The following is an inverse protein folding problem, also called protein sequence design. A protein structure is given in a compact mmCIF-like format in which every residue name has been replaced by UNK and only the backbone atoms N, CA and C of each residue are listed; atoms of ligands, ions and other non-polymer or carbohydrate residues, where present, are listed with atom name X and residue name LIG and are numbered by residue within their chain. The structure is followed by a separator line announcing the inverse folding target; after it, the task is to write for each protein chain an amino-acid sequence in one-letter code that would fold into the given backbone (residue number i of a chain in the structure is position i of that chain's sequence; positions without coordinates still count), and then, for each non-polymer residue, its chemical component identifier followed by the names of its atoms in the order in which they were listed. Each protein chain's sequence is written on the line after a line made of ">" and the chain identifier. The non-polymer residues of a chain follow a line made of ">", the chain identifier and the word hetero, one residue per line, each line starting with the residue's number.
data_IF_528536475275
#
_entry.id   IF_528536475275
#
_cell.length_a   1.000
_cell.length_b   1.000
_cell.length_c   1.000
_cell.angle_alpha   90.00
_cell.angle_beta   90.00
_cell.angle_gamma   90.00
#
_symmetry.space_group_name_H-M   'P 1'
#
loop_
_entity.id
_entity.type
_entity.pdbx_description
1 polymer ?
#
# COMPACT_ATOMS: atom_id res chain seq x y z
N UNK A 1 -28.75 4.35 77.47
CA UNK A 1 -28.75 5.86 76.93
C UNK A 1 -29.95 5.67 75.93
N UNK A 2 -31.17 5.75 76.38
CA UNK A 2 -32.28 6.02 75.30
C UNK A 2 -31.69 7.72 74.78
N UNK A 3 -32.16 7.55 73.14
CA UNK A 3 -31.72 8.87 72.82
C UNK A 3 -32.68 9.39 73.14
N UNK A 4 -32.68 11.09 73.39
CA UNK A 4 -33.40 11.98 74.16
C UNK A 4 -34.17 12.83 72.98
N UNK A 5 -34.78 12.05 72.60
CA UNK A 5 -36.01 12.40 71.34
C UNK A 5 -37.24 13.70 71.63
N UNK A 6 -36.80 13.79 73.02
CA UNK A 6 -38.00 15.07 73.54
C UNK A 6 -37.71 16.10 73.33
N UNK A 7 -36.97 16.99 72.46
CA UNK A 7 -36.41 17.97 72.23
C UNK A 7 -36.33 18.23 70.42
N UNK A 8 -37.46 17.63 69.82
CA UNK A 8 -37.92 18.27 68.37
C UNK A 8 -38.56 16.37 67.29
N UNK A 9 -39.08 16.53 67.95
CA UNK A 9 -40.12 15.01 66.76
C UNK A 9 -40.98 14.97 65.69
N UNK A 10 -40.18 16.83 64.94
CA UNK A 10 -40.87 16.83 64.10
C UNK A 10 -40.85 16.08 62.57
N UNK A 11 -42.00 16.07 62.15
CA UNK A 11 -41.92 15.37 60.85
C UNK A 11 -40.58 15.71 59.99
N UNK A 12 -40.10 14.70 59.52
CA UNK A 12 -38.78 15.03 58.42
C UNK A 12 -38.16 15.47 59.22
N UNK A 13 -37.18 15.18 60.63
CA UNK A 13 -36.56 15.09 61.20
C UNK A 13 -35.85 13.79 61.07
N UNK A 14 -34.61 13.37 61.14
CA UNK A 14 -33.65 12.17 60.53
C UNK A 14 -32.90 11.96 62.50
N UNK A 15 -32.33 11.06 63.01
CA UNK A 15 -31.89 10.77 63.95
C UNK A 15 -30.62 9.72 63.59
N UNK A 16 -29.40 10.09 63.81
CA UNK A 16 -28.47 8.61 63.39
C UNK A 16 -28.46 8.15 64.74
N UNK A 17 -28.98 6.56 64.96
CA UNK A 17 -28.04 5.09 65.87
C UNK A 17 -26.51 5.77 66.22
N UNK A 18 -26.70 6.16 67.20
CA UNK A 18 -24.89 5.85 67.97
C UNK A 18 -24.65 5.16 68.91
N UNK A 19 -25.54 3.63 69.77
CA UNK A 19 -25.29 3.04 70.30
C UNK A 19 -26.86 1.69 69.79
N UNK A 20 -26.24 0.67 69.12
CA UNK A 20 -26.72 -0.19 68.58
C UNK A 20 -27.76 -0.35 70.28
N UNK A 21 -29.45 -1.27 70.06
CA UNK A 21 -30.13 -1.62 71.22
C UNK A 21 -31.39 -1.70 70.71
N UNK A 22 -32.48 -2.01 71.48
CA UNK A 22 -34.08 -2.77 71.39
C UNK A 22 -34.66 -1.23 71.50
N UNK A 23 -34.66 -0.11 71.90
CA UNK A 23 -35.69 0.91 72.26
C UNK A 23 -36.58 1.00 71.12
N UNK A 24 -37.86 0.40 71.46
CA UNK A 24 -38.98 0.66 70.56
C UNK A 24 -39.43 2.26 70.42
N UNK A 25 -39.18 2.15 69.15
CA UNK A 25 -39.47 3.39 68.37
C UNK A 25 -40.73 3.21 67.15
N UNK A 26 -41.89 3.57 67.19
CA UNK A 26 -42.73 3.67 66.55
C UNK A 26 -43.39 1.95 65.98
N UNK A 27 -42.95 0.87 67.19
CA UNK A 27 -43.19 -0.42 66.97
C UNK A 27 -41.78 -1.28 66.10
N UNK A 28 -40.30 -0.24 65.96
CA UNK A 28 -39.00 -0.83 65.79
C UNK A 28 -38.13 -1.09 66.99
N UNK A 29 -37.49 -1.90 67.42
CA UNK A 29 -36.69 -2.54 68.13
C UNK A 29 -35.43 -3.30 68.02
N UNK A 30 -35.19 -2.97 66.52
CA UNK A 30 -33.98 -3.68 66.60
C UNK A 30 -33.13 -2.78 65.66
N UNK A 31 -32.02 -1.70 66.63
CA UNK A 31 -31.16 -0.83 66.03
C UNK A 31 -29.82 -0.67 65.78
N UNK A 32 -29.11 -0.93 64.90
CA UNK A 32 -27.42 -1.08 65.08
C UNK A 32 -26.91 0.60 64.89
N UNK A 33 -26.17 0.44 65.21
CA UNK A 33 -24.42 1.66 65.03
C UNK A 33 -24.83 2.38 63.88
N UNK A 34 -25.12 3.23 63.16
CA UNK A 34 -25.07 3.95 61.79
C UNK A 34 -26.63 4.19 61.00
N UNK A 35 -27.49 3.04 61.93
CA UNK A 35 -29.20 3.24 61.11
C UNK A 35 -29.05 5.08 61.08
N UNK A 36 -30.65 4.83 60.42
CA UNK A 36 -31.13 6.43 60.63
C UNK A 36 -33.00 5.95 60.95
N UNK A 37 -33.26 6.88 61.93
CA UNK A 37 -34.53 6.65 62.62
C UNK A 37 -34.99 8.22 61.81
N UNK A 38 -36.19 7.88 61.64
CA UNK A 38 -37.07 9.12 60.63
C UNK A 38 -38.01 9.37 60.89
N UNK A 39 -38.40 10.61 61.42
CA UNK A 39 -39.91 10.78 61.53
C UNK A 39 -40.70 10.95 60.76
N UNK A 40 -41.98 10.55 60.10
CA UNK A 40 -42.77 10.87 59.01
C UNK A 40 -44.11 11.54 59.77
N UNK A 41 -45.07 11.82 59.20
CA UNK A 41 -46.30 12.25 59.20
C UNK A 41 -47.17 11.57 59.83
N UNK A 42 -47.02 9.84 59.80
CA UNK A 42 -47.64 8.98 59.76
C UNK A 42 -47.15 7.70 61.06
N UNK A 43 -46.16 7.97 60.78
CA UNK A 43 -45.08 6.56 62.03
C UNK A 43 -43.70 7.00 61.70
N UNK A 44 -43.03 5.79 62.28
CA UNK A 44 -41.27 6.21 62.23
C UNK A 44 -40.84 5.10 61.42
N UNK A 45 -39.96 5.26 60.18
CA UNK A 45 -39.48 4.24 59.36
C UNK A 45 -37.60 4.47 59.88
N UNK A 46 -37.13 3.10 59.76
CA UNK A 46 -35.88 3.32 59.87
C UNK A 46 -35.31 2.57 58.30
N UNK A 47 -33.99 3.41 58.35
CA UNK A 47 -33.06 3.39 57.58
C UNK A 47 -31.40 2.45 57.75
N UNK A 48 -31.76 1.26 57.06
CA UNK A 48 -30.80 0.22 58.13
C UNK A 48 -29.34 1.29 57.02
N UNK A 49 -28.05 0.75 58.65
CA UNK A 49 -26.38 1.11 58.39
C UNK A 49 -26.22 0.61 57.13
N UNK A 50 -26.69 -0.57 56.32
CA UNK A 50 -26.36 -1.33 55.95
C UNK A 50 -26.75 -0.46 54.36
N UNK A 51 -28.11 -0.59 54.76
CA UNK A 51 -29.07 0.09 53.28
C UNK A 51 -28.13 1.78 52.69
N UNK A 52 -27.47 2.12 53.50
CA UNK A 52 -27.09 3.11 53.39
C UNK A 52 -25.50 3.59 52.51
N UNK A 53 -25.14 2.17 53.16
CA UNK A 53 -23.23 1.69 53.07
C UNK A 53 -22.90 2.17 51.54
N UNK A 54 -23.31 2.35 50.75
CA UNK A 54 -23.43 2.74 49.45
C UNK A 54 -23.04 4.23 48.91
N UNK A 55 -21.99 4.86 49.69
CA UNK A 55 -22.14 6.17 49.26
C UNK A 55 -21.14 6.10 47.86
N UNK A 56 -22.01 6.74 46.82
CA UNK A 56 -21.47 6.80 45.65
C UNK A 56 -20.06 7.50 45.56
N UNK A 57 -19.01 6.24 44.49
CA UNK A 57 -17.48 6.42 44.22
C UNK A 57 -16.78 5.63 45.84
N UNK A 58 -18.02 5.71 46.49
CA UNK A 58 -16.98 4.47 47.59
C UNK A 58 -17.01 2.96 47.07
N UNK A 59 -17.34 2.38 46.36
CA UNK A 59 -17.95 0.80 46.20
C UNK A 59 -16.58 -0.03 45.81
N UNK A 60 -15.95 -0.62 46.98
CA UNK A 60 -15.24 -1.73 47.41
C UNK A 60 -16.29 -3.31 47.39
N UNK A 61 -15.53 -4.16 46.72
CA UNK A 61 -15.87 -5.37 45.94
C UNK A 61 -15.83 -5.55 44.67
N UNK A 62 -16.15 -6.99 43.82
CA UNK A 62 -15.67 -7.27 42.73
C UNK A 62 -16.46 -6.27 41.93
N UNK A 63 -15.87 -6.04 40.49
CA UNK A 63 -16.78 -5.50 39.29
C UNK A 63 -17.51 -5.83 38.88
N UNK A 64 -17.75 -7.60 38.66
CA UNK A 64 -18.90 -8.38 38.03
C UNK A 64 -20.11 -7.72 38.72
N UNK A 65 -20.53 -7.24 39.90
CA UNK A 65 -21.57 -6.91 40.69
C UNK A 65 -22.24 -5.45 40.53
N UNK A 66 -21.20 -4.65 39.61
CA UNK A 66 -21.26 -3.55 39.06
C UNK A 66 -21.93 -3.36 37.63
N UNK A 67 -22.81 -4.07 37.04
CA UNK A 67 -22.70 -4.82 35.68
C UNK A 67 -23.20 -3.42 34.91
N UNK A 68 -23.90 -2.29 35.62
CA UNK A 68 -24.02 -0.97 34.84
C UNK A 68 -22.97 -0.19 34.41
N UNK A 69 -21.76 -0.61 35.47
CA UNK A 69 -20.20 0.04 35.67
C UNK A 69 -19.51 -0.73 34.36
N UNK A 70 -19.93 -1.64 34.38
CA UNK A 70 -19.04 -2.82 33.84
C UNK A 70 -19.44 -2.62 32.12
N UNK A 71 -20.76 -2.71 32.17
CA UNK A 71 -20.97 -2.39 30.43
C UNK A 71 -20.40 -1.29 29.98
N UNK A 72 -20.17 0.07 30.74
CA UNK A 72 -20.02 1.42 30.17
C UNK A 72 -18.66 1.07 30.26
N UNK A 73 -17.44 0.76 30.74
CA UNK A 73 -16.18 0.05 30.85
C UNK A 73 -16.27 -0.81 29.37
N UNK A 74 -16.91 -1.86 29.46
CA UNK A 74 -16.63 -2.80 28.48
C UNK A 74 -16.86 -2.17 26.81
N UNK A 75 -17.66 -0.93 26.46
CA UNK A 75 -17.91 -0.07 25.57
C UNK A 75 -16.31 0.59 25.67
N UNK A 76 -15.45 0.66 26.23
CA UNK A 76 -14.42 1.47 26.07
C UNK A 76 -13.47 0.64 25.16
N UNK A 77 -12.08 1.02 24.29
CA UNK A 77 -11.18 0.43 24.02
C UNK A 77 -10.61 0.14 24.76
N UNK A 78 -10.09 -1.62 24.73
CA UNK A 78 -9.05 -1.59 25.74
C UNK A 78 -7.35 -0.31 25.69
N UNK A 79 -6.80 -0.17 26.74
CA UNK A 79 -5.13 0.56 26.64
C UNK A 79 -4.48 -0.07 25.74
N UNK A 80 -4.13 -1.50 25.98
CA UNK A 80 -2.77 -2.16 25.36
C UNK A 80 -4.35 -3.17 23.93
N UNK A 81 -3.30 -2.88 22.90
CA UNK A 81 -3.55 -3.30 21.73
C UNK A 81 -5.23 -2.76 21.20
N UNK A 82 -5.96 -1.94 21.41
CA UNK A 82 -7.27 -1.69 21.20
C UNK A 82 -7.67 -2.26 19.56
N UNK A 83 -8.73 -2.97 19.62
CA UNK A 83 -9.61 -3.41 18.20
C UNK A 83 -10.47 -2.27 17.72
N UNK A 84 -10.33 -2.10 16.30
CA UNK A 84 -11.32 -1.21 16.24
C UNK A 84 -12.14 -1.78 14.90
N UNK A 85 -13.35 -1.70 15.60
CA UNK A 85 -14.19 -2.77 14.70
C UNK A 85 -15.23 -1.62 13.50
N UNK A 86 -14.85 -0.61 12.88
CA UNK A 86 -15.46 -0.23 12.54
C UNK A 86 -14.24 1.12 12.09
N UNK A 87 -14.76 2.28 10.65
CA UNK A 87 -13.66 2.81 10.42
C UNK A 87 -13.15 3.95 10.78
N UNK A 88 -11.70 4.10 10.91
CA UNK A 88 -10.66 4.85 11.46
C UNK A 88 -10.78 5.95 10.69
N UNK A 89 -11.07 7.23 11.55
CA UNK A 89 -10.98 8.92 10.76
C UNK A 89 -10.01 9.54 11.58
N UNK A 90 -9.19 10.19 10.77
CA UNK A 90 -8.23 11.40 11.43
C UNK A 90 -8.37 12.37 10.86
N UNK A 91 -8.45 13.58 11.58
CA UNK A 91 -8.68 15.15 10.53
C UNK A 91 -7.49 15.10 9.89
N UNK A 92 -7.91 16.05 9.26
CA UNK A 92 -6.26 16.65 7.98
C UNK A 92 -5.29 17.20 8.93
N UNK A 93 -4.51 16.77 8.43
CA UNK A 93 -3.06 17.29 8.81
C UNK A 93 -2.70 16.35 9.81
N UNK A 94 -3.15 15.35 10.47
CA UNK A 94 -2.76 14.73 11.87
C UNK A 94 -1.71 13.53 11.25
N UNK A 95 -1.07 12.99 11.82
CA UNK A 95 -0.49 12.37 11.89
C UNK A 95 -0.52 10.71 12.10
N UNK A 96 -0.86 9.71 11.60
CA UNK A 96 -0.35 8.12 12.22
C UNK A 96 0.81 8.29 12.60
N UNK A 97 1.44 7.61 13.64
CA UNK A 97 2.48 7.72 14.71
C UNK A 97 3.04 6.74 14.89
N UNK A 98 4.38 5.94 14.99
CA UNK A 98 4.85 4.60 15.63
C UNK A 98 6.20 5.40 16.35
N UNK A 99 6.47 4.86 17.85
CA UNK A 99 7.39 4.79 18.43
C UNK A 99 8.49 4.60 17.60
N UNK A 100 9.31 5.60 18.46
CA UNK A 100 10.82 5.47 17.06
C UNK A 100 11.42 3.98 17.50
N UNK A 101 12.62 3.98 16.47
CA UNK A 101 13.64 2.66 17.76
C UNK A 101 14.38 2.95 18.81
N UNK A 102 14.51 4.57 18.86
CA UNK A 102 14.97 4.33 20.25
C UNK A 102 14.25 4.47 21.78
N UNK A 103 12.94 4.62 20.97
CA UNK A 103 11.83 4.83 22.25
C UNK A 103 11.80 5.90 22.81
N UNK A 104 12.36 6.90 22.40
CA UNK A 104 12.06 8.36 23.22
C UNK A 104 11.29 9.50 22.02
N UNK A 105 11.12 8.75 20.85
CA UNK A 105 10.33 9.66 20.12
C UNK A 105 9.24 9.07 18.93
N UNK A 106 8.75 9.55 18.15
CA UNK A 106 7.90 9.20 16.79
C UNK A 106 7.81 9.52 15.56
N UNK A 107 7.89 8.61 14.94
CA UNK A 107 7.99 8.57 13.89
C UNK A 107 6.51 9.03 12.83
N UNK A 108 6.42 9.91 12.29
CA UNK A 108 5.05 10.52 11.56
C UNK A 108 4.87 9.26 10.19
N UNK A 109 4.38 8.96 9.78
CA UNK A 109 4.17 7.88 8.79
C UNK A 109 3.10 7.94 7.95
N UNK A 110 1.94 8.36 8.22
CA UNK A 110 1.05 8.48 7.23
C UNK A 110 0.40 9.87 7.72
N UNK A 111 -0.51 10.59 6.87
CA UNK A 111 -1.18 11.58 7.28
C UNK A 111 -1.71 12.12 5.41
N UNK A 112 -3.65 12.73 5.92
CA UNK A 112 -4.00 12.96 5.07
C UNK A 112 -4.22 14.38 4.70
N UNK A 113 -3.64 15.21 3.21
CA UNK A 113 -3.42 16.65 3.39
C UNK A 113 -4.86 17.53 3.16
N UNK A 114 -4.94 18.07 2.60
CA UNK A 114 -5.80 19.48 2.41
C UNK A 114 -6.06 19.22 0.80
N UNK A 115 -5.43 18.45 0.18
CA UNK A 115 -5.33 18.08 -1.98
C UNK A 115 -6.18 17.28 -1.50
N UNK A 116 -6.59 16.39 -0.89
CA UNK A 116 -7.25 14.77 -0.83
C UNK A 116 -5.88 13.84 -1.05
N UNK A 117 -4.82 14.14 -0.80
CA UNK A 117 -3.57 13.10 -0.56
C UNK A 117 -3.35 12.66 0.51
N UNK A 118 -2.14 11.27 0.22
CA UNK A 118 -1.70 11.18 1.63
C UNK A 118 -0.45 11.53 1.58
N UNK A 119 0.39 11.91 2.63
CA UNK A 119 1.66 12.82 3.01
C UNK A 119 2.48 11.23 3.77
N UNK A 120 3.57 10.60 2.77
CA UNK A 120 4.42 10.07 3.46
C UNK A 120 5.38 10.26 3.98
N UNK A 121 5.41 10.16 5.92
CA UNK A 121 6.55 11.29 6.42
C UNK A 121 8.29 10.71 6.58
N UNK A 122 8.21 9.49 6.15
CA UNK A 122 9.43 8.30 6.51
C UNK A 122 9.64 7.69 5.18
N UNK A 123 10.59 6.76 5.06
CA UNK A 123 10.38 5.80 4.03
C UNK A 123 10.03 4.95 3.82
N UNK A 124 9.02 4.51 2.48
CA UNK A 124 8.66 3.15 3.01
C UNK A 124 9.28 1.88 2.43
N UNK A 125 9.20 1.07 3.59
CA UNK A 125 10.14 -0.35 3.43
C UNK A 125 9.40 -1.29 3.00
N UNK A 126 8.96 -1.26 1.79
CA UNK A 126 7.94 -2.41 1.00
C UNK A 126 8.86 -3.84 0.48
N UNK A 127 8.25 -4.61 0.39
CA UNK A 127 9.47 -5.54 0.10
C UNK A 127 9.16 -5.54 -1.67
N UNK A 128 7.94 -6.05 -2.40
CA UNK A 128 7.89 -6.16 -3.66
C UNK A 128 6.48 -5.19 -3.80
N UNK A 129 6.55 -4.49 -4.79
CA UNK A 129 5.31 -3.91 -5.36
C UNK A 129 4.36 -4.60 -5.66
N UNK A 130 3.65 -5.43 -5.54
CA UNK A 130 3.24 -6.33 -6.87
C UNK A 130 1.70 -6.00 -7.39
N UNK A 131 1.39 -6.89 -8.51
CA UNK A 131 -0.40 -6.33 -9.06
C UNK A 131 -0.76 -7.97 -8.90
N UNK A 132 -2.12 -7.96 -8.54
CA UNK A 132 -2.64 -9.19 -8.42
C UNK A 132 -3.28 -10.10 -9.77
N UNK A 133 -3.76 -11.22 -10.03
CA UNK A 133 -3.48 -12.02 -10.96
C UNK A 133 -4.68 -11.16 -11.90
N UNK A 134 -4.44 -11.34 -13.37
CA UNK A 134 -5.21 -10.92 -14.22
C UNK A 134 -5.50 -9.21 -13.94
N UNK A 135 -4.50 -8.28 -13.41
CA UNK A 135 -5.04 -7.31 -13.25
C UNK A 135 -5.17 -6.11 -14.48
N UNK A 136 -4.42 -6.86 -15.77
CA UNK A 136 -4.49 -5.87 -16.71
C UNK A 136 -3.58 -4.92 -16.59
N UNK A 137 -4.02 -3.54 -17.13
CA UNK A 137 -3.19 -2.61 -16.92
C UNK A 137 -2.80 -1.59 -16.07
N UNK A 138 -1.82 -1.65 -14.91
CA UNK A 138 -1.83 -0.48 -13.82
C UNK A 138 -0.42 0.59 -14.61
N UNK A 139 -1.17 1.49 -13.70
CA UNK A 139 0.21 2.62 -13.71
C UNK A 139 0.66 3.02 -12.47
N UNK A 140 1.63 2.75 -12.67
CA UNK A 140 2.65 2.59 -11.31
C UNK A 140 2.89 3.80 -10.99
N UNK A 141 3.36 4.72 -11.60
CA UNK A 141 3.38 6.01 -11.34
C UNK A 141 2.58 6.81 -12.74
N UNK A 142 2.10 8.15 -12.58
CA UNK A 142 2.03 9.46 -12.96
C UNK A 142 2.10 10.61 -12.36
N UNK A 143 2.90 11.12 -13.41
CA UNK A 143 3.53 12.86 -13.02
C UNK A 143 2.54 13.97 -13.91
N UNK A 144 2.09 14.19 -13.87
CA UNK A 144 1.11 15.51 -14.21
C UNK A 144 1.85 17.11 -14.30
N UNK A 145 1.55 17.38 -15.39
CA UNK A 145 2.84 18.75 -15.66
C UNK A 145 1.26 19.74 -15.66
N UNK A 146 1.96 20.95 -15.46
CA UNK A 146 0.94 21.97 -15.02
C UNK A 146 1.38 22.97 -16.11
N UNK A 147 0.19 23.72 -16.28
CA UNK A 147 0.40 24.95 -17.23
C UNK A 147 1.56 26.22 -16.95
N UNK A 148 2.09 25.74 -15.22
CA UNK A 148 2.86 26.97 -14.63
C UNK A 148 4.29 26.24 -14.90
N UNK A 149 4.85 24.98 -15.08
CA UNK A 149 5.85 24.59 -15.63
C UNK A 149 6.20 25.43 -16.88
N UNK A 150 7.96 26.17 -17.06
CA UNK A 150 8.38 26.35 -17.67
C UNK A 150 8.18 25.58 -19.04
N UNK A 151 8.01 25.79 -20.30
CA UNK A 151 8.45 24.89 -21.93
C UNK A 151 10.00 25.01 -21.99
N UNK A 152 10.26 23.02 -21.85
CA UNK A 152 11.49 22.43 -22.02
C UNK A 152 11.89 22.18 -20.45
N UNK A 153 10.78 22.70 -19.52
CA UNK A 153 11.49 21.57 -18.12
C UNK A 153 11.00 20.58 -17.85
N UNK A 154 12.27 19.66 -17.73
CA UNK A 154 12.34 17.58 -17.79
C UNK A 154 11.16 17.70 -16.36
N UNK A 155 10.02 16.42 -16.82
CA UNK A 155 9.20 15.96 -16.16
C UNK A 155 9.71 14.86 -16.35
N UNK A 156 10.17 14.13 -15.06
CA UNK A 156 10.62 12.92 -15.30
C UNK A 156 10.72 12.45 -13.61
N UNK A 157 10.54 10.67 -13.93
CA UNK A 157 10.84 9.69 -12.52
C UNK A 157 12.31 9.29 -13.05
N UNK A 158 13.03 8.47 -11.80
CA UNK A 158 14.20 8.24 -12.01
C UNK A 158 14.48 6.57 -11.31
N UNK A 159 14.72 5.53 -11.18
CA UNK A 159 15.14 4.45 -10.65
C UNK A 159 16.59 4.71 -10.06
N UNK A 160 16.75 4.66 -9.19
CA UNK A 160 18.46 4.52 -8.45
C UNK A 160 18.96 3.73 -7.81
N UNK A 161 19.91 3.34 -8.07
CA UNK A 161 20.87 2.32 -6.87
C UNK A 161 22.06 2.79 -6.32
N UNK A 162 21.71 2.67 -4.90
CA UNK A 162 22.77 3.49 -4.27
C UNK A 162 23.55 4.75 -4.90
N UNK A 163 22.30 5.40 -4.70
CA UNK A 163 22.75 7.12 -5.49
C UNK A 163 22.92 7.10 -6.71
N UNK A 164 23.12 6.11 -8.03
CA UNK A 164 23.28 6.04 -9.08
C UNK A 164 21.78 6.45 -10.12
N UNK A 165 21.69 6.66 -10.84
CA UNK A 165 20.47 6.73 -11.73
C UNK A 165 20.87 5.94 -12.61
N UNK A 166 20.15 4.86 -12.63
CA UNK A 166 19.84 3.30 -13.54
C UNK A 166 18.73 3.44 -15.03
N UNK A 167 17.57 4.25 -14.78
CA UNK A 167 17.10 4.13 -15.80
C UNK A 167 16.15 5.66 -15.46
N UNK A 168 15.83 6.73 -16.84
CA UNK A 168 15.04 7.72 -16.13
C UNK A 168 13.88 7.66 -17.58
N UNK A 169 12.91 7.60 -16.92
CA UNK A 169 11.33 8.02 -18.03
C UNK A 169 10.94 9.45 -18.00
N UNK A 170 10.79 10.23 -18.86
CA UNK A 170 10.14 11.32 -19.00
C UNK A 170 9.52 12.13 -20.09
N UNK A 171 9.53 13.53 -20.35
CA UNK A 171 9.33 13.93 -21.19
C UNK A 171 9.69 15.52 -20.87
N UNK A 172 9.39 16.30 -21.68
CA UNK A 172 9.81 17.99 -21.53
C UNK A 172 8.38 18.46 -21.50
N UNK A 173 8.02 19.46 -20.21
CA UNK A 173 6.90 20.40 -20.38
C UNK A 173 6.72 21.16 -21.62
N UNK A 174 5.80 21.30 -21.72
CA UNK A 174 5.30 22.05 -23.12
C UNK A 174 4.83 23.26 -22.79
N UNK A 175 4.77 23.83 -21.82
CA UNK A 175 4.39 24.90 -20.77
C UNK A 175 3.22 25.44 -20.92
N UNK A 176 2.14 24.69 -20.97
CA UNK A 176 0.85 24.55 -21.85
C UNK A 176 0.14 23.82 -21.10
N UNK A 177 0.44 22.38 -19.94
CA UNK A 177 0.05 21.73 -19.35
C UNK A 177 -0.01 20.08 -19.64
N UNK A 178 0.51 20.06 -21.07
CA UNK A 178 1.05 18.81 -21.45
C UNK A 178 2.35 18.52 -21.18
N UNK A 179 2.70 17.39 -22.60
CA UNK A 179 4.38 17.13 -22.67
C UNK A 179 4.53 17.21 -24.18
N UNK A 180 6.11 17.28 -24.17
CA UNK A 180 6.64 17.08 -25.82
C UNK A 180 8.07 16.35 -25.36
N UNK A 181 8.40 15.71 -26.48
CA UNK A 181 9.84 14.88 -26.44
C UNK A 181 10.25 13.65 -25.49
N UNK A 182 9.04 12.95 -25.35
CA UNK A 182 9.03 11.74 -24.79
C UNK A 182 10.23 10.80 -24.85
N UNK A 183 10.80 10.56 -23.41
CA UNK A 183 12.05 9.70 -23.70
C UNK A 183 12.15 8.52 -22.82
N UNK A 184 12.81 7.59 -22.98
CA UNK A 184 13.59 6.86 -21.92
C UNK A 184 15.08 6.79 -21.87
N UNK A 185 15.96 7.34 -20.78
CA UNK A 185 17.20 7.25 -20.68
C UNK A 185 17.81 5.90 -20.09
N UNK A 186 18.48 5.48 -20.90
CA UNK A 186 19.06 4.01 -19.52
C UNK A 186 20.73 4.50 -19.67
N UNK A 187 21.09 4.57 -18.28
CA UNK A 187 22.57 5.08 -18.06
C UNK A 187 23.54 4.17 -18.07
N UNK A 188 23.20 2.89 -17.97
CA UNK A 188 24.08 1.69 -18.11
C UNK A 188 23.60 1.43 -19.50
N UNK A 189 24.66 -0.50 -19.32
CA UNK A 189 24.31 -0.92 -21.03
C UNK A 189 23.29 -1.46 -21.19
N UNK A 190 22.93 -1.97 -22.20
CA UNK A 190 21.67 -2.19 -22.67
C UNK A 190 21.45 -3.70 -23.09
N UNK A 191 20.89 -4.72 -22.12
CA UNK A 191 21.31 -6.15 -22.44
C UNK A 191 20.09 -6.13 -23.30
N UNK A 192 20.18 -7.44 -24.25
CA UNK A 192 19.45 -7.72 -25.30
C UNK A 192 19.55 -9.49 -25.19
N UNK A 193 18.08 -9.68 -25.69
CA UNK A 193 18.47 -11.28 -25.70
C UNK A 193 19.05 -11.73 -26.99
N UNK A 194 19.91 -12.71 -27.20
CA UNK A 194 20.88 -13.24 -28.36
C UNK A 194 20.27 -14.75 -28.08
N UNK A 195 20.17 -14.86 -29.72
CA UNK A 195 19.75 -15.98 -29.58
C UNK A 195 20.61 -16.91 -30.78
N UNK A 196 21.19 -18.22 -29.85
CA UNK A 196 21.97 -19.26 -31.14
C UNK A 196 21.44 -19.39 -31.63
N UNK A 197 21.38 -19.73 -33.32
CA UNK A 197 21.34 -20.22 -34.31
C UNK A 197 21.94 -21.81 -34.68
N UNK A 198 21.82 -22.89 -34.48
CA UNK A 198 22.94 -23.84 -34.94
C UNK A 198 22.12 -25.03 -35.69
N UNK A 199 21.31 -24.12 -36.43
CA UNK A 199 20.35 -25.60 -37.02
C UNK A 199 20.24 -24.95 -39.41
N UNK A 200 20.20 -25.73 -39.74
CA UNK A 200 19.99 -24.82 -41.43
C UNK A 200 18.65 -24.11 -41.14
N UNK A 201 17.95 -23.94 -40.50
CA UNK A 201 16.53 -23.16 -40.70
C UNK A 201 16.35 -22.65 -38.97
N UNK A 202 15.89 -21.05 -39.15
CA UNK A 202 15.08 -21.12 -37.74
C UNK A 202 14.59 -19.96 -38.12
N UNK A 203 13.33 -19.76 -37.11
CA UNK A 203 12.12 -18.75 -37.16
C UNK A 203 12.08 -17.82 -36.16
N UNK A 204 12.14 -16.36 -36.63
CA UNK A 204 12.52 -15.32 -35.36
C UNK A 204 11.34 -15.23 -34.77
N UNK A 205 11.58 -15.40 -33.17
CA UNK A 205 10.83 -15.80 -32.05
C UNK A 205 10.30 -13.72 -31.53
N UNK A 206 9.30 -13.73 -30.78
CA UNK A 206 8.96 -12.19 -29.98
C UNK A 206 9.87 -11.83 -29.09
N UNK A 207 11.02 -13.22 -28.64
CA UNK A 207 12.04 -12.56 -27.63
C UNK A 207 12.97 -12.57 -28.37
N UNK A 208 13.12 -12.52 -29.28
CA UNK A 208 14.63 -12.33 -30.45
C UNK A 208 15.03 -10.91 -30.79
N UNK A 209 16.15 -10.26 -30.40
CA UNK A 209 16.76 -9.18 -30.47
C UNK A 209 17.89 -9.22 -31.56
N UNK A 210 19.01 -10.23 -31.08
CA UNK A 210 20.11 -10.86 -31.95
C UNK A 210 20.02 -12.14 -32.29
N UNK A 211 20.13 -12.68 -33.30
CA UNK A 211 20.08 -13.44 -34.22
C UNK A 211 21.93 -13.64 -33.93
N UNK A 212 22.45 -14.84 -33.41
CA UNK A 212 23.94 -15.35 -33.53
C UNK A 212 23.55 -16.29 -34.22
N UNK A 213 24.15 -16.43 -35.75
CA UNK A 213 23.70 -17.51 -36.57
C UNK A 213 25.49 -18.27 -36.97
N UNK A 214 25.63 -19.21 -35.95
CA UNK A 214 26.84 -19.77 -36.09
C UNK A 214 27.15 -20.87 -37.16
N UNK A 215 25.61 -21.81 -37.24
CA UNK A 215 25.61 -22.83 -39.06
C UNK A 215 26.12 -22.35 -39.72
N UNK A 216 26.48 -21.32 -40.11
CA UNK A 216 27.43 -21.17 -42.00
C UNK A 216 28.33 -22.22 -42.06
N UNK A 217 28.94 -22.03 -39.98
CA UNK A 217 30.06 -22.80 -39.87
C UNK A 217 29.96 -23.85 -40.88
N UNK A 218 29.04 -24.43 -40.63
CA UNK A 218 28.44 -26.18 -41.00
C UNK A 218 27.78 -25.99 -42.41
N UNK A 219 26.98 -24.87 -42.80
CA UNK A 219 25.99 -25.18 -43.98
C UNK A 219 25.17 -23.84 -43.89
N UNK A 220 24.67 -23.69 -45.74
CA UNK A 220 23.91 -22.52 -45.38
C UNK A 220 22.75 -22.58 -44.89
N UNK A 221 22.05 -21.29 -44.15
CA UNK A 221 20.87 -20.86 -42.85
C UNK A 221 20.25 -20.19 -43.65
N UNK A 222 18.84 -20.64 -43.15
CA UNK A 222 17.82 -19.78 -43.78
C UNK A 222 16.82 -19.53 -42.19
N UNK A 223 16.84 -17.98 -41.99
CA UNK A 223 16.24 -17.23 -41.55
C UNK A 223 14.67 -16.69 -41.49
N UNK A 224 14.00 -17.46 -40.83
CA UNK A 224 12.62 -16.76 -41.20
C UNK A 224 12.35 -15.75 -40.37
N UNK A 225 11.40 -14.59 -41.10
CA UNK A 225 10.46 -13.56 -40.23
C UNK A 225 9.04 -13.71 -40.11
N UNK A 226 8.50 -14.54 -39.35
CA UNK A 226 6.90 -14.32 -39.57
C UNK A 226 6.30 -13.40 -39.55
N UNK A 227 5.09 -13.82 -39.81
CA UNK A 227 3.89 -12.53 -40.33
C UNK A 227 3.93 -11.75 -38.89
N UNK A 228 4.11 -12.87 -37.99
CA UNK A 228 3.39 -12.65 -36.19
C UNK A 228 4.10 -11.80 -35.66
N UNK A 229 5.42 -11.74 -36.40
CA UNK A 229 6.50 -10.82 -35.67
C UNK A 229 6.70 -9.26 -36.20
N UNK A 230 5.69 -9.17 -37.66
CA UNK A 230 5.34 -8.17 -38.08
C UNK A 230 5.26 -6.58 -37.38
N UNK A 231 5.52 -6.29 -36.31
CA UNK A 231 5.29 -5.10 -35.26
C UNK A 231 6.13 -3.77 -36.20
N UNK A 232 5.22 -2.57 -35.85
CA UNK A 232 5.79 -1.53 -36.17
C UNK A 232 6.93 -1.21 -35.05
N UNK A 233 8.29 -0.66 -35.44
CA UNK A 233 9.37 -0.39 -34.62
C UNK A 233 9.50 -1.81 -34.22
N UNK A 234 9.81 -2.38 -34.48
CA UNK A 234 10.70 -3.85 -34.07
C UNK A 234 11.58 -3.81 -34.76
N UNK A 235 12.76 -4.02 -33.73
CA UNK A 235 14.56 -3.93 -34.64
C UNK A 235 14.80 -5.19 -34.65
N UNK A 236 15.65 -5.65 -35.10
CA UNK A 236 16.24 -7.14 -35.16
C UNK A 236 17.87 -7.41 -35.69
N UNK A 237 18.66 -7.73 -35.13
CA UNK A 237 19.82 -7.87 -35.77
C UNK A 237 20.55 -9.23 -36.29
N UNK A 238 20.32 -9.41 -37.15
CA UNK A 238 21.10 -10.96 -37.41
C UNK A 238 22.83 -10.97 -38.07
N UNK A 239 23.50 -12.06 -37.26
CA UNK A 239 24.91 -11.81 -37.50
C UNK A 239 25.09 -12.77 -38.32
N UNK A 240 25.92 -12.99 -39.28
CA UNK A 240 27.39 -14.67 -39.41
C UNK A 240 27.92 -14.54 -38.09
N UNK A 241 27.64 -14.99 -37.36
CA UNK A 241 28.63 -15.39 -36.46
C UNK A 241 29.69 -16.96 -36.69
N UNK A 242 29.07 -17.57 -37.54
CA UNK A 242 30.02 -18.81 -37.78
C UNK A 242 30.97 -18.90 -38.64
N UNK A 243 31.15 -17.19 -39.54
CA UNK A 243 32.47 -17.21 -40.04
C UNK A 243 32.15 -17.28 -41.51
N UNK A 244 31.21 -17.77 -42.17
CA UNK A 244 31.70 -18.40 -43.32
C UNK A 244 30.50 -18.33 -44.06
N UNK A 245 29.72 -17.27 -44.10
CA UNK A 245 28.74 -16.68 -44.72
C UNK A 245 28.49 -16.62 -46.22
N UNK A 246 30.43 -16.78 -47.03
CA UNK A 246 30.50 -16.47 -47.99
C UNK A 246 30.66 -17.30 -48.67
N UNK A 247 30.55 -18.89 -48.16
CA UNK A 247 30.21 -20.17 -48.89
C UNK A 247 28.92 -20.01 -48.67
N UNK A 248 28.37 -20.44 -47.14
CA UNK A 248 27.13 -21.23 -46.71
C UNK A 248 25.95 -20.24 -46.41
N UNK A 249 25.62 -19.01 -47.35
CA UNK A 249 24.94 -18.19 -47.26
C UNK A 249 23.88 -18.21 -45.84
N UNK A 250 23.58 -17.22 -45.14
CA UNK A 250 22.48 -17.09 -44.72
C UNK A 250 21.72 -15.74 -45.34
N UNK A 251 20.31 -16.91 -45.53
CA UNK A 251 19.11 -16.09 -46.43
C UNK A 251 18.20 -16.01 -45.41
N UNK A 252 17.44 -14.79 -45.38
CA UNK A 252 16.67 -13.85 -44.33
C UNK A 252 15.31 -13.84 -45.43
N UNK A 253 14.31 -14.49 -45.12
CA UNK A 253 13.33 -14.39 -45.95
C UNK A 253 12.01 -13.87 -44.65
N UNK A 254 10.77 -13.43 -45.53
CA UNK A 254 9.46 -13.17 -44.88
C UNK A 254 9.07 -14.86 -44.86
N UNK A 255 7.87 -15.04 -44.40
CA UNK A 255 6.46 -15.75 -44.33
C UNK A 255 5.46 -16.13 -45.53
N UNK A 256 5.27 -14.71 -45.60
CA UNK A 256 4.18 -14.38 -46.15
C UNK A 256 4.45 -13.19 -47.18
N UNK A 257 3.60 -12.62 -47.83
CA UNK A 257 3.84 -11.50 -48.77
C UNK A 257 4.75 -9.93 -48.67
N UNK A 258 4.96 -10.31 -47.12
CA UNK A 258 5.81 -8.97 -46.63
C UNK A 258 7.26 -8.98 -47.07
N UNK A 259 7.90 -7.97 -47.39
CA UNK A 259 9.42 -7.51 -48.34
C UNK A 259 10.08 -7.04 -47.33
N UNK A 260 11.27 -7.09 -47.62
CA UNK A 260 12.46 -6.77 -47.11
C UNK A 260 12.98 -5.82 -48.39
N UNK A 261 12.98 -4.59 -47.84
CA UNK A 261 13.70 -3.65 -48.92
C UNK A 261 12.98 -3.76 -50.51
N UNK A 262 11.57 -4.16 -50.48
CA UNK A 262 10.75 -4.41 -51.86
C UNK A 262 10.96 -5.63 -52.08
N UNK A 263 12.29 -6.76 -51.56
CA UNK A 263 12.32 -7.92 -52.10
C UNK A 263 11.57 -9.49 -51.42
N UNK A 264 11.50 -10.24 -51.74
CA UNK A 264 10.94 -11.73 -50.50
C UNK A 264 12.56 -12.35 -49.81
N UNK A 265 13.37 -11.61 -50.08
CA UNK A 265 14.61 -12.71 -49.34
C UNK A 265 15.90 -10.86 -49.20
N UNK A 266 16.81 -11.17 -48.24
CA UNK A 266 17.81 -10.67 -47.79
C UNK A 266 19.07 -11.60 -47.70
N UNK A 267 19.69 -11.44 -48.31
CA UNK A 267 21.40 -12.21 -48.29
C UNK A 267 22.44 -11.92 -47.71
N UNK A 268 23.29 -12.73 -46.83
CA UNK A 268 24.10 -12.05 -45.69
C UNK A 268 24.96 -13.45 -46.74
N UNK A 269 26.12 -12.58 -47.64
CA UNK A 269 27.37 -13.46 -48.14
C UNK A 269 27.68 -13.33 -48.32
N UNK A 270 28.91 -12.23 -47.15
CA UNK A 270 29.95 -11.86 -46.50
C UNK A 270 30.53 -12.24 -45.49
N UNK A 271 31.75 -13.51 -45.21
CA UNK A 271 32.39 -13.67 -43.91
C UNK A 271 31.82 -12.88 -42.69
N UNK A 272 31.07 -12.82 -41.27
CA UNK A 272 30.92 -12.39 -39.91
C UNK A 272 30.49 -11.06 -40.54
N UNK A 273 29.53 -10.96 -41.78
CA UNK A 273 28.48 -9.35 -42.22
C UNK A 273 27.53 -10.28 -40.52
N UNK A 274 26.93 -8.56 -40.63
CA UNK A 274 25.00 -8.68 -40.39
C UNK A 274 24.76 -7.94 -41.03
N UNK A 275 23.00 -7.61 -40.97
CA UNK A 275 21.86 -6.86 -41.41
C UNK A 275 21.17 -6.59 -39.96
N UNK A 276 20.92 -5.54 -39.54
CA UNK A 276 19.86 -5.08 -38.75
C UNK A 276 18.72 -4.64 -39.64
N UNK A 277 17.25 -5.38 -39.24
CA UNK A 277 16.11 -5.20 -39.92
C UNK A 277 15.56 -3.87 -38.52
N UNK A 278 14.26 -2.97 -39.09
CA UNK A 278 13.50 -2.41 -38.81
C UNK A 278 11.79 -3.07 -39.09
N UNK A 279 10.82 -3.09 -38.66
CA UNK A 279 9.75 -2.93 -39.61
C UNK A 279 9.09 -2.14 -38.89
N UNK A 280 8.10 -1.40 -40.75
CA UNK A 280 7.25 -0.41 -40.16
C UNK A 280 5.56 -1.16 -39.90
N UNK A 281 5.72 -2.25 -39.37
CA UNK A 281 4.32 -3.09 -39.47
C UNK A 281 3.41 -3.49 -40.23
N UNK A 282 4.29 -3.30 -41.40
CA UNK A 282 3.92 -4.28 -43.25
C UNK A 282 5.00 -4.71 -43.75
N UNK A 283 6.08 -4.21 -43.73
CA UNK A 283 7.47 -4.24 -44.40
C UNK A 283 8.48 -4.52 -43.50
N UNK A 284 9.81 -4.89 -43.95
CA UNK A 284 10.92 -5.17 -43.23
C UNK A 284 12.11 -3.67 -44.06
N UNK A 285 13.09 -3.51 -43.76
CA UNK A 285 13.66 -2.69 -43.91
C UNK A 285 15.11 -2.39 -43.17
N UNK A 286 16.57 -2.82 -43.63
CA UNK A 286 17.93 -2.68 -43.79
C UNK A 286 18.28 -1.24 -43.02
N UNK A 287 18.65 -1.34 -42.12
CA UNK A 287 19.96 -0.14 -41.98
C UNK A 287 21.38 -0.39 -41.71
#
# INVERSE_FOLDING_TARGET
>A
NTPDISGTTKTGSAWRVSVAGTTDIGGITDWEVGDLAVKTANDWIKIDNEDIKAVWGGITGTLSNQTDLQNALNLKAPLDSPLFTTVVSLANNIWLRFVDYSGTGFLNTLKGNQDNSVDVGVQLNVGSIEAEEDAGRITRFDMPVSSSSADGTIMSATDKIDGNNVLEVGAYSDGAGGIDGRFVKNYGANIQNVTSVTTATYSILASDNIIHSTYSATGAVTITLPTAQLVSGRIITIKDAGGLAGTNNITIATEGAEKIDGLDTLVINNNYNSVTLYSDGTNWFAI
#
